data_IF_259797433303
#
_entry.id   IF_259797433303
#
_cell.length_a   1.000
_cell.length_b   1.000
_cell.length_c   1.000
_cell.angle_alpha   90.00
_cell.angle_beta   90.00
_cell.angle_gamma   90.00
#
_symmetry.space_group_name_H-M   'P 1'
#
loop_
_entity.id
_entity.type
_entity.pdbx_description
1 polymer ?
#
# COMPACT_ATOMS: atom_id res chain seq x y z
N UNK A 1 9.26 10.22 -8.64
CA UNK A 1 8.80 10.59 -7.62
C UNK A 1 8.62 8.97 -7.08
N UNK A 2 8.62 7.64 -7.54
CA UNK A 2 8.51 6.63 -7.18
C UNK A 2 9.04 6.11 -5.85
N UNK A 3 10.36 6.73 -5.70
CA UNK A 3 11.28 6.51 -5.13
C UNK A 3 11.13 7.32 -3.39
N UNK A 4 11.13 8.00 -3.65
CA UNK A 4 9.93 8.98 -2.47
C UNK A 4 8.91 8.69 -2.21
N UNK A 5 8.07 7.98 -2.60
CA UNK A 5 6.62 7.16 -2.50
C UNK A 5 6.85 6.04 -1.19
N UNK A 6 8.12 5.25 -1.92
CA UNK A 6 8.62 4.26 -1.25
C UNK A 6 8.92 4.12 -0.10
N UNK A 7 10.13 5.46 -0.03
CA UNK A 7 10.40 5.84 1.08
C UNK A 7 10.14 6.27 2.64
N UNK A 8 9.00 7.09 2.21
CA UNK A 8 7.96 7.73 2.58
C UNK A 8 7.11 6.47 3.20
N UNK A 9 6.30 5.63 2.66
CA UNK A 9 5.54 4.45 2.92
C UNK A 9 6.55 3.53 3.61
N UNK A 10 7.71 3.47 3.96
CA UNK A 10 8.19 2.27 4.79
C UNK A 10 8.44 3.08 5.66
N UNK A 11 9.13 4.61 5.49
CA UNK A 11 9.03 5.27 7.06
C UNK A 11 7.45 5.74 7.53
N UNK A 12 6.60 5.52 7.19
CA UNK A 12 5.23 5.23 7.69
C UNK A 12 4.93 4.17 8.51
N UNK A 13 5.51 2.44 7.84
CA UNK A 13 5.34 1.69 8.76
C UNK A 13 6.07 0.90 9.80
N UNK A 14 7.13 1.60 9.44
CA UNK A 14 8.34 1.89 10.75
C UNK A 14 7.81 2.64 12.05
N UNK A 15 7.38 3.93 11.89
CA UNK A 15 6.38 4.50 12.51
C UNK A 15 5.42 3.71 12.80
N UNK A 16 4.34 2.92 12.53
CA UNK A 16 3.19 2.12 12.64
C UNK A 16 4.01 0.97 13.66
N UNK A 17 5.04 0.42 13.67
CA UNK A 17 5.66 -0.55 14.21
C UNK A 17 5.97 -0.21 15.54
N UNK A 18 6.70 0.86 15.36
CA UNK A 18 7.52 1.27 16.88
C UNK A 18 6.20 1.94 17.76
N UNK A 19 5.28 2.52 17.32
CA UNK A 19 3.90 3.26 17.66
C UNK A 19 3.17 2.20 17.92
N UNK A 20 3.39 0.96 17.91
CA UNK A 20 2.45 -0.27 17.91
C UNK A 20 1.52 -0.01 19.26
N UNK A 21 2.42 0.39 20.50
CA UNK A 21 1.30 0.52 21.84
C UNK A 21 0.63 2.11 22.02
N UNK A 22 0.71 3.06 21.03
CA UNK A 22 -0.44 3.97 21.49
C UNK A 22 -1.67 3.75 20.72
N UNK A 23 -2.65 4.00 21.91
CA UNK A 23 -3.61 4.20 21.72
C UNK A 23 -5.24 4.18 20.49
N UNK A 24 -3.91 5.08 19.76
CA UNK A 24 -4.85 5.51 18.33
C UNK A 24 -4.87 3.73 17.43
N UNK A 25 -3.92 3.36 17.09
CA UNK A 25 -3.44 1.74 16.66
C UNK A 25 -4.74 0.76 17.48
N UNK A 26 -5.29 1.03 18.86
CA UNK A 26 -5.44 -0.09 18.91
C UNK A 26 -7.30 -0.54 19.39
N UNK A 27 -7.66 1.25 18.88
CA UNK A 27 -8.96 1.73 19.01
C UNK A 27 -8.93 1.86 17.01
N UNK A 28 -8.36 1.75 15.98
CA UNK A 28 -8.97 1.41 14.93
C UNK A 28 -8.15 0.55 14.30
N UNK A 29 -8.90 -0.59 13.09
CA UNK A 29 -8.47 -1.98 13.06
C UNK A 29 -7.31 -1.92 12.08
N UNK A 30 -6.07 -2.11 13.14
CA UNK A 30 -5.22 -2.69 12.60
C UNK A 30 -4.53 -2.85 11.67
N UNK A 31 -5.11 -4.12 11.37
CA UNK A 31 -5.49 -4.84 9.67
C UNK A 31 -5.77 -4.08 8.61
N UNK A 32 -6.59 -3.21 8.79
CA UNK A 32 -7.36 -2.18 7.76
C UNK A 32 -5.91 -1.18 7.50
N UNK A 33 -5.53 -0.49 7.98
CA UNK A 33 -4.12 0.33 8.20
C UNK A 33 -3.47 -0.20 7.39
N UNK A 34 -2.83 -1.66 8.13
CA UNK A 34 -1.49 -2.48 7.29
C UNK A 34 -1.94 -2.88 5.68
N UNK A 35 -3.56 -2.89 5.39
CA UNK A 35 -3.68 -3.56 4.13
C UNK A 35 -3.68 -1.98 3.12
N UNK A 36 -3.82 -0.53 3.55
CA UNK A 36 -3.89 0.16 3.07
C UNK A 36 -2.48 0.72 2.77
N UNK A 37 -2.18 0.50 3.73
CA UNK A 37 -0.07 0.87 3.08
C UNK A 37 0.50 -0.08 2.57
N UNK A 38 0.29 -1.52 2.62
CA UNK A 38 0.41 -2.44 1.80
C UNK A 38 0.38 -2.08 0.11
N UNK A 39 -1.03 -1.09 -0.01
CA UNK A 39 -1.62 -1.18 -1.27
C UNK A 39 -0.77 0.23 -1.90
N UNK A 40 -0.65 1.07 -0.86
CA UNK A 40 -0.27 1.96 -1.15
C UNK A 40 1.29 1.63 -1.46
N UNK A 41 2.15 0.90 -0.67
CA UNK A 41 3.28 0.30 -1.27
C UNK A 41 3.61 -0.71 -2.77
N UNK A 42 2.52 -1.33 -2.81
CA UNK A 42 2.35 -2.20 -4.29
C UNK A 42 2.08 -0.99 -5.28
N UNK A 43 1.29 -0.06 -5.11
CA UNK A 43 1.08 0.41 -6.05
C UNK A 43 2.63 1.72 -6.30
N UNK A 44 3.32 1.61 -5.54
CA UNK A 44 5.03 2.62 -5.95
C UNK A 44 5.99 1.51 -6.44
N UNK A 45 5.65 -0.03 -6.61
CA UNK A 45 6.55 -0.45 -6.86
C UNK A 45 6.00 -1.11 -8.23
N UNK A 46 5.12 -0.60 -8.80
CA UNK A 46 4.20 -1.00 -10.16
C UNK A 46 5.36 -0.43 -11.69
N UNK A 47 5.55 1.28 -11.48
CA UNK A 47 6.58 1.86 -11.92
C UNK A 47 7.89 1.40 -12.62
N UNK A 48 8.20 0.90 -10.84
CA UNK A 48 9.58 -0.18 -10.81
C UNK A 48 9.52 -1.50 -11.94
N UNK A 49 8.41 -2.15 -11.91
CA UNK A 49 8.40 -3.81 -12.69
C UNK A 49 8.06 -3.57 -14.11
N UNK A 50 7.71 -1.29 -14.53
CA UNK A 50 7.53 -1.18 -15.67
C UNK A 50 8.75 -1.06 -16.51
N UNK A 51 9.97 -0.70 -15.76
CA UNK A 51 11.07 -0.09 -16.06
C UNK A 51 11.82 -1.38 -16.10
N UNK A 52 11.10 -2.22 -15.22
CA UNK A 52 12.29 -3.49 -15.35
C UNK A 52 12.54 -4.16 -16.72
N UNK A 53 13.54 -5.14 -16.81
CA UNK A 53 13.31 -5.63 -18.29
C UNK A 53 12.60 -7.12 -18.31
N UNK A 54 11.52 -6.27 -19.60
CA UNK A 54 10.37 -7.52 -19.60
C UNK A 54 10.83 -9.01 -19.55
N UNK A 55 10.52 -9.51 -18.08
CA UNK A 55 10.36 -10.67 -17.87
C UNK A 55 9.35 -11.31 -17.24
N UNK A 56 8.77 -12.85 -17.49
CA UNK A 56 7.75 -13.28 -16.95
C UNK A 56 7.30 -12.97 -15.78
N UNK A 57 8.39 -12.80 -14.70
CA UNK A 57 8.08 -12.46 -13.50
C UNK A 57 7.22 -11.11 -13.54
N UNK A 58 8.05 -10.32 -14.08
CA UNK A 58 7.60 -8.68 -13.52
C UNK A 58 6.25 -8.24 -14.58
N UNK A 59 6.08 -9.19 -15.84
CA UNK A 59 4.66 -9.38 -16.42
C UNK A 59 3.37 -9.69 -15.33
N UNK A 60 3.98 -10.45 -14.51
CA UNK A 60 3.23 -11.60 -13.72
C UNK A 60 3.02 -10.33 -12.65
N UNK A 61 3.64 -9.80 -11.99
CA UNK A 61 4.22 -8.86 -11.09
C UNK A 61 2.90 -7.46 -11.64
N UNK A 62 2.94 -7.14 -12.57
CA UNK A 62 2.13 -6.23 -13.00
C UNK A 62 0.32 -5.73 -13.48
N UNK A 63 0.85 -6.97 -13.80
CA UNK A 63 -0.81 -7.03 -13.91
C UNK A 63 -1.52 -7.13 -12.34
N UNK A 64 -0.71 -8.08 -11.44
CA UNK A 64 -1.30 -8.03 -10.03
C UNK A 64 -1.11 -6.79 -9.47
N UNK A 65 -0.06 -5.36 -9.46
CA UNK A 65 -0.44 -4.93 -8.79
C UNK A 65 -1.00 -3.45 -9.54
N UNK A 66 -1.25 -3.50 -10.80
CA UNK A 66 -2.54 -2.92 -11.23
C UNK A 66 -3.62 -3.01 -10.25
N UNK A 67 -3.86 -4.37 -10.55
CA UNK A 67 -5.24 -4.78 -9.88
C UNK A 67 -5.58 -4.46 -8.77
N UNK A 68 -4.18 -4.93 -7.87
CA UNK A 68 -4.26 -4.69 -6.67
C UNK A 68 -4.51 -3.28 -5.61
N UNK A 69 -3.35 -2.42 -6.50
CA UNK A 69 -3.70 -1.04 -6.49
C UNK A 69 -4.76 -0.45 -6.63
N UNK A 70 -5.71 -0.55 -7.51
CA UNK A 70 -6.75 -0.02 -8.13
C UNK A 70 -7.95 -0.80 -7.35
N UNK A 71 -7.84 -1.95 -6.88
CA UNK A 71 -9.31 -2.58 -5.87
C UNK A 71 -8.65 -2.03 -4.24
N UNK A 72 -7.30 -1.71 -3.92
CA UNK A 72 -7.55 -0.93 -2.92
C UNK A 72 -7.40 0.49 -2.49
N UNK A 73 -7.46 0.67 -3.59
CA UNK A 73 -7.85 2.35 -3.72
C UNK A 73 -9.52 2.59 -3.38
N UNK A 74 -10.34 1.73 -3.90
CA UNK A 74 -11.88 1.72 -4.31
C UNK A 74 -12.13 0.95 -2.50
N UNK A 75 -11.23 0.24 -1.97
CA UNK A 75 -12.05 -0.41 -0.68
C UNK A 75 -11.95 0.85 0.34
N UNK A 76 -10.99 1.43 0.39
CA UNK A 76 -10.04 2.77 1.37
C UNK A 76 -11.54 3.65 1.19
N UNK A 77 -11.71 4.43 -0.24
CA UNK A 77 -12.89 4.98 -0.43
C UNK A 77 -14.27 4.54 -0.03
N UNK A 78 -14.85 3.35 -0.39
CA UNK A 78 -16.08 2.70 -0.04
C UNK A 78 -16.12 2.24 1.67
N UNK A 79 -15.20 2.36 2.69
CA UNK A 79 -15.09 1.85 3.62
C UNK A 79 -15.06 3.57 4.39
N UNK A 80 -14.62 4.55 3.71
CA UNK A 80 -15.03 5.92 4.42
C UNK A 80 -16.32 6.53 4.17
N UNK A 81 -16.92 6.19 3.26
CA UNK A 81 -18.22 6.76 2.37
C UNK A 81 -19.02 5.79 3.02
N UNK A 82 -19.02 4.58 3.56
CA UNK A 82 -19.63 4.04 4.20
C UNK A 82 -19.86 4.22 5.90
N UNK A 83 -18.57 4.72 6.44
CA UNK A 83 -18.59 4.94 8.14
C UNK A 83 -18.83 6.52 7.66
N UNK A 84 -19.41 7.63 6.90
CA UNK A 84 -19.93 9.24 6.79
C UNK A 84 -21.37 8.73 7.34
#
# INVERSE_FOLDING_TARGET
FSCVGILVTLFVTFIFIQYRDTPVVKSSSRELCYIILAGIFLGYICPFTLIARPTVFSCYLQRLLVGLSSSMCYSALVTKTNRI
#
